data_IF_927272699710
#
_entry.id   IF_927272699710
#
_cell.length_a   1.000
_cell.length_b   1.000
_cell.length_c   1.000
_cell.angle_alpha   90.00
_cell.angle_beta   90.00
_cell.angle_gamma   90.00
#
_symmetry.space_group_name_H-M   'P 1'
#
loop_
_entity.id
_entity.type
_entity.pdbx_description
1 polymer ?
#
# COMPACT_ATOMS: atom_id res chain seq x y z
N UNK A 1 -16.03 0.30 5.22
CA UNK A 1 -15.67 1.29 4.95
C UNK A 1 -14.21 0.89 4.53
N UNK A 2 -13.81 0.65 3.31
CA UNK A 2 -12.88 0.83 2.69
C UNK A 2 -12.04 2.35 2.62
N UNK A 3 -11.04 2.68 3.58
CA UNK A 3 -10.30 3.77 3.54
C UNK A 3 -9.53 4.28 2.55
N UNK A 4 -10.15 5.04 1.96
CA UNK A 4 -9.48 5.58 1.00
C UNK A 4 -7.78 6.16 0.98
N UNK A 5 -7.21 5.28 0.53
CA UNK A 5 -5.59 5.05 0.55
C UNK A 5 -5.27 6.10 0.30
N UNK A 6 -4.69 7.60 0.63
CA UNK A 6 -4.85 8.55 -0.68
C UNK A 6 -2.97 8.34 -1.42
N UNK A 7 -2.78 7.38 -1.81
CA UNK A 7 -1.73 6.70 -2.68
C UNK A 7 -2.13 7.29 -4.16
N UNK A 8 -1.35 8.32 -4.49
CA UNK A 8 -1.43 8.52 -6.00
C UNK A 8 -0.32 8.35 -6.21
N UNK A 9 -0.56 7.44 -8.01
CA UNK A 9 0.36 7.04 -8.96
C UNK A 9 0.83 8.09 -10.04
N UNK A 10 1.81 8.54 -10.13
CA UNK A 10 1.96 9.64 -11.10
C UNK A 10 2.63 8.39 -12.79
N UNK A 11 2.06 8.74 -13.75
CA UNK A 11 2.75 7.54 -14.66
C UNK A 11 3.72 9.06 -15.52
N UNK A 12 4.91 8.48 -15.74
CA UNK A 12 5.81 8.39 -16.42
C UNK A 12 5.71 8.91 -18.04
N UNK A 13 5.23 8.75 -18.39
CA UNK A 13 4.57 8.48 -19.78
C UNK A 13 3.32 9.64 -20.30
N UNK A 14 2.42 9.81 -19.80
CA UNK A 14 1.31 10.97 -19.70
C UNK A 14 1.67 12.26 -18.65
N UNK A 15 2.79 11.82 -17.51
CA UNK A 15 2.31 12.97 -16.79
C UNK A 15 1.67 13.26 -16.02
N UNK A 16 0.59 12.33 -16.26
CA UNK A 16 -0.84 12.72 -15.04
C UNK A 16 -0.62 11.87 -13.53
N UNK A 17 -0.49 12.39 -12.67
CA UNK A 17 -0.94 11.85 -11.23
C UNK A 17 -2.27 11.43 -10.94
N UNK A 18 -2.96 10.25 -10.54
CA UNK A 18 -3.90 9.90 -10.40
C UNK A 18 -4.17 9.25 -9.12
N UNK A 19 -5.34 8.62 -8.66
CA UNK A 19 -5.37 7.89 -7.30
C UNK A 19 -5.49 6.56 -7.55
N UNK A 20 -4.45 5.83 -6.92
CA UNK A 20 -4.86 4.19 -6.84
C UNK A 20 -5.74 3.83 -6.84
N UNK A 21 -6.24 3.11 -7.21
CA UNK A 21 -7.10 2.19 -6.67
C UNK A 21 -6.79 1.32 -5.55
N UNK A 22 -7.78 0.35 -5.08
CA UNK A 22 -6.73 -0.86 -4.09
C UNK A 22 -6.74 -2.32 -4.55
N UNK A 23 -6.86 -2.64 -5.99
CA UNK A 23 -6.84 -3.71 -6.36
C UNK A 23 -5.36 -3.00 -7.56
N UNK A 24 -5.27 -1.67 -7.39
CA UNK A 24 -3.57 -1.34 -8.74
C UNK A 24 -2.55 -1.33 -7.71
N UNK A 25 -3.05 -0.75 -6.17
CA UNK A 25 -1.67 -1.29 -5.27
C UNK A 25 -1.51 -2.48 -4.96
N UNK A 26 -2.11 -3.59 -5.01
CA UNK A 26 -2.21 -4.93 -4.49
C UNK A 26 -1.53 -5.71 -5.92
N UNK A 27 -1.57 -5.42 -7.37
CA UNK A 27 -0.79 -5.30 -8.25
C UNK A 27 0.57 -5.16 -8.36
N UNK A 28 0.87 -3.57 -7.68
CA UNK A 28 1.89 -3.24 -7.62
C UNK A 28 2.51 -3.84 -6.14
N UNK A 29 2.08 -4.57 -5.30
CA UNK A 29 2.46 -5.39 -4.06
C UNK A 29 3.16 -7.15 -4.84
N UNK A 30 2.08 -7.39 -5.54
CA UNK A 30 2.76 -8.60 -6.34
C UNK A 30 3.77 -8.69 -7.26
N UNK A 31 4.30 -7.00 -7.61
CA UNK A 31 5.10 -6.78 -8.95
C UNK A 31 4.30 -7.19 -10.27
N UNK A 32 3.14 -7.46 -10.10
CA UNK A 32 2.09 -7.29 -11.54
C UNK A 32 1.69 -6.01 -12.35
N UNK A 33 2.65 -6.46 -13.85
CA UNK A 33 1.83 -4.94 -14.41
C UNK A 33 0.61 -5.11 -14.47
N UNK A 34 0.16 -3.26 -14.97
CA UNK A 34 -1.51 -2.91 -15.11
C UNK A 34 -1.18 -2.13 -16.15
N UNK A 35 -2.45 -1.35 -16.33
CA UNK A 35 -2.58 -0.75 -17.69
C UNK A 35 -2.64 0.79 -16.74
N UNK A 36 -2.07 2.30 -17.84
CA UNK A 36 -2.69 3.00 -17.39
C UNK A 36 -4.11 3.69 -17.43
N UNK A 37 -4.96 4.49 -16.59
CA UNK A 37 -6.27 4.33 -17.14
C UNK A 37 -6.27 5.70 -18.27
N UNK A 38 -5.58 6.56 -18.55
CA UNK A 38 -5.06 7.47 -19.50
C UNK A 38 -4.52 6.94 -20.67
N UNK A 39 -3.49 6.85 -20.49
CA UNK A 39 -2.71 6.35 -21.62
C UNK A 39 -2.59 4.70 -22.29
N UNK A 40 -3.15 3.73 -21.85
CA UNK A 40 -3.71 2.25 -21.52
C UNK A 40 -2.20 1.75 -21.94
N UNK A 41 -0.98 1.99 -21.62
CA UNK A 41 0.04 1.57 -22.08
C UNK A 41 0.31 0.63 -20.25
N UNK A 42 1.14 -0.50 -20.26
CA UNK A 42 1.61 -1.19 -19.38
C UNK A 42 2.32 -0.45 -18.33
N UNK A 43 1.94 -0.17 -17.19
CA UNK A 43 2.45 0.34 -15.87
C UNK A 43 3.52 -0.48 -14.68
N UNK A 44 4.51 -0.84 -14.61
CA UNK A 44 5.21 -1.52 -13.20
C UNK A 44 6.18 -0.38 -12.71
N UNK A 45 6.17 -0.58 -11.38
CA UNK A 45 6.95 0.23 -10.28
C UNK A 45 8.60 -0.23 -10.75
N UNK A 46 9.17 0.09 -11.38
CA UNK A 46 10.79 -0.76 -11.66
C UNK A 46 11.38 0.27 -10.78
N UNK A 47 11.59 1.41 -9.68
CA UNK A 47 12.54 1.74 -8.99
C UNK A 47 12.44 0.82 -7.28
N UNK A 48 12.83 0.38 -7.20
CA UNK A 48 13.59 -0.51 -5.99
C UNK A 48 13.41 0.55 -4.87
N UNK A 49 13.52 1.30 -5.03
CA UNK A 49 13.71 2.59 -3.80
C UNK A 49 12.48 2.81 -3.24
N UNK A 50 11.31 3.33 -4.54
CA UNK A 50 10.25 2.94 -4.21
C UNK A 50 9.43 1.82 -3.52
N UNK A 51 9.44 0.67 -4.59
CA UNK A 51 9.17 -0.53 -3.94
C UNK A 51 9.69 -1.11 -2.83
N UNK A 52 10.73 -0.42 -1.68
CA UNK A 52 10.87 -0.90 -0.75
C UNK A 52 10.19 -0.15 0.21
N UNK A 53 9.62 1.18 -0.04
CA UNK A 53 9.18 2.52 0.78
C UNK A 53 7.34 1.75 1.01
N UNK A 54 7.02 1.41 -0.56
CA UNK A 54 5.94 0.82 -0.65
C UNK A 54 5.58 -0.67 0.46
N UNK A 55 6.54 -1.31 0.30
CA UNK A 55 6.65 -2.70 1.04
C UNK A 55 6.76 -2.52 2.69
N UNK A 56 7.55 -1.37 2.80
CA UNK A 56 7.35 -0.45 4.21
C UNK A 56 6.42 0.16 4.30
N UNK A 57 5.44 0.69 3.80
CA UNK A 57 3.79 1.07 3.95
C UNK A 57 3.13 -0.15 4.62
N UNK A 58 3.58 -1.48 3.75
CA UNK A 58 1.98 -2.53 3.83
C UNK A 58 2.40 -3.12 5.30
N UNK A 59 4.05 -2.72 5.95
CA UNK A 59 4.20 -3.02 7.43
C UNK A 59 3.36 -2.43 8.91
N UNK A 60 3.21 -0.70 7.84
CA UNK A 60 1.87 -0.16 8.82
C UNK A 60 0.78 -0.38 9.12
N UNK A 61 -0.28 -0.84 7.71
CA UNK A 61 -0.93 -2.39 7.98
C UNK A 61 -1.62 -2.94 9.32
N UNK A 62 -0.27 -3.47 9.03
CA UNK A 62 0.19 -4.50 10.80
C UNK A 62 0.10 -3.22 12.42
N UNK A 63 0.76 -2.33 12.01
CA UNK A 63 0.69 -1.34 12.94
C UNK A 63 -0.55 0.09 13.42
N UNK A 64 -1.58 -0.43 12.41
CA UNK A 64 -2.95 -0.39 12.25
C UNK A 64 -3.75 -1.30 13.60
N UNK A 65 -3.15 -2.25 13.18
CA UNK A 65 -3.45 -3.27 14.03
C UNK A 65 -3.39 -3.72 15.27
N UNK A 66 -2.15 -3.36 15.05
CA UNK A 66 -1.59 -3.20 16.40
C UNK A 66 -2.22 -2.09 17.55
N UNK A 67 -2.30 -1.06 16.71
CA UNK A 67 -2.88 0.43 17.90
C UNK A 67 -4.17 0.05 18.40
N UNK A 68 -5.07 -0.90 17.44
CA UNK A 68 -6.51 -1.23 17.98
C UNK A 68 -6.03 -2.33 19.18
N UNK A 69 -5.45 -3.03 18.93
CA UNK A 69 -5.20 -3.95 20.50
C UNK A 69 -4.28 -3.33 21.23
N UNK A 70 -3.35 -2.13 21.22
CA UNK A 70 -2.99 -1.59 22.18
C UNK A 70 -3.71 -0.90 22.74
N UNK A 71 -4.88 0.30 21.88
CA UNK A 71 -6.11 0.86 22.61
C UNK A 71 -6.73 0.17 23.62
N UNK A 72 -7.45 -1.32 23.26
CA UNK A 72 -7.99 -2.01 23.61
C UNK A 72 -7.58 -2.83 25.37
N UNK A 73 -6.15 -2.97 24.90
CA UNK A 73 -5.25 -3.54 26.67
C UNK A 73 -5.35 -2.43 27.12
N UNK A 74 -4.60 -1.29 27.25
CA UNK A 74 -5.17 -0.13 28.19
C UNK A 74 -5.80 0.16 28.55
N UNK A 75 -7.36 0.09 27.72
CA UNK A 75 -8.60 0.66 28.57
C UNK A 75 -9.21 -0.91 29.35
N UNK A 76 -8.55 -2.14 29.36
CA UNK A 76 -8.76 -2.89 29.84
C UNK A 76 -8.01 -2.93 31.22
N UNK A 77 -6.46 -2.84 31.22
CA UNK A 77 -5.65 -2.46 32.37
C UNK A 77 -5.86 -1.34 33.34
N UNK A 78 -6.58 0.09 32.16
CA UNK A 78 -7.37 1.18 33.28
C UNK A 78 -8.30 0.58 34.14
N UNK A 79 -9.44 -0.02 33.61
CA UNK A 79 -10.23 -1.04 33.95
C UNK A 79 -10.11 -1.81 35.41
N UNK A 80 -9.33 -2.24 35.08
CA UNK A 80 -8.83 -3.51 35.76
C UNK A 80 -7.99 -2.71 37.45
N UNK A 81 -7.37 -1.53 36.92
CA UNK A 81 -6.39 -0.69 37.92
C UNK A 81 -7.46 0.26 38.72
N UNK A 82 -8.46 0.71 37.91
CA UNK A 82 -9.67 1.54 39.24
C UNK A 82 -10.73 0.11 39.75
N UNK A 83 -10.84 -0.72 39.53
CA UNK A 83 -11.45 -1.99 39.99
C UNK A 83 -10.86 -2.45 41.38
N UNK A 84 -9.30 -2.50 41.29
CA UNK A 84 -8.08 -2.98 42.56
C UNK A 84 -8.18 -1.48 43.23
N UNK A 85 -8.53 -0.66 43.18
CA UNK A 85 -8.37 0.44 43.76
C UNK A 85 -7.24 1.44 43.60
N UNK A 86 -6.37 0.72 42.78
CA UNK A 86 -4.62 1.36 42.21
C UNK A 86 -4.48 2.69 41.78
N UNK A 87 -5.83 2.84 41.09
CA UNK A 87 -5.94 4.77 40.76
C UNK A 87 -7.00 4.95 41.00
N UNK A 88 -6.75 6.76 41.38
CA UNK A 88 -7.72 7.73 41.52
C UNK A 88 -8.16 7.85 40.18
N UNK A 89 -9.72 8.76 40.29
CA UNK A 89 -10.30 8.87 38.72
C UNK A 89 -9.83 9.77 37.71
N UNK A 90 -9.08 10.93 38.54
CA UNK A 90 -7.83 11.50 38.12
C UNK A 90 -7.28 10.92 37.08
N UNK A 91 -6.58 9.41 38.09
CA UNK A 91 -5.24 8.87 37.26
C UNK A 91 -6.09 8.55 35.87
N UNK A 92 -7.50 8.17 36.11
CA UNK A 92 -7.96 6.80 35.27
C UNK A 92 -8.22 7.99 34.04
N UNK A 93 -8.63 9.30 34.19
CA UNK A 93 -8.44 10.00 33.29
C UNK A 93 -7.40 10.46 32.84
N UNK A 94 -5.92 10.85 32.88
CA UNK A 94 -4.83 11.10 32.94
C UNK A 94 -4.59 10.15 31.14
N UNK A 95 -5.11 8.59 32.13
CA UNK A 95 -4.55 7.23 30.98
C UNK A 95 -5.18 7.29 29.96
N UNK A 96 -6.97 7.52 30.50
CA UNK A 96 -7.43 7.68 29.24
C UNK A 96 -7.08 8.40 28.31
N UNK A 97 -6.84 10.08 28.74
CA UNK A 97 -6.24 10.86 27.54
C UNK A 97 -5.20 10.53 26.86
N UNK A 98 -4.56 9.88 27.45
CA UNK A 98 -3.15 9.60 27.01
C UNK A 98 -3.34 8.64 25.92
N UNK A 99 -4.13 7.61 26.03
CA UNK A 99 -4.45 6.39 25.27
C UNK A 99 -4.95 7.27 24.01
N UNK A 100 -6.26 8.45 23.57
CA UNK A 100 -6.69 9.20 23.21
C UNK A 100 -5.41 9.99 22.33
N UNK A 101 -4.47 10.38 23.04
CA UNK A 101 -3.57 11.06 22.34
C UNK A 101 -2.42 10.55 20.94
N UNK A 102 -1.86 9.57 21.57
CA UNK A 102 -1.08 8.43 21.14
C UNK A 102 -2.32 7.48 19.96
N UNK A 103 -3.66 7.78 20.29
CA UNK A 103 -4.35 6.93 18.73
C UNK A 103 -4.64 8.26 17.94
N UNK A 104 -4.55 9.08 18.05
CA UNK A 104 -4.34 10.84 17.32
C UNK A 104 -3.28 10.66 16.74
N UNK A 105 -2.33 10.57 17.21
CA UNK A 105 -0.92 10.78 16.38
C UNK A 105 -0.54 9.72 15.65
N UNK A 106 -1.35 8.13 15.90
CA UNK A 106 -0.68 7.60 15.04
C UNK A 106 -1.77 7.21 13.86
N UNK A 107 -2.73 7.76 14.07
CA UNK A 107 -3.78 8.12 13.09
C UNK A 107 -3.67 9.52 12.25
N UNK A 108 -2.94 10.29 12.62
CA UNK A 108 -2.07 11.29 11.69
C UNK A 108 -1.09 11.20 11.27
N UNK A 109 -0.49 10.56 12.22
CA UNK A 109 1.22 9.93 11.43
C UNK A 109 0.44 8.80 9.98
N UNK A 110 -0.30 8.22 10.38
CA UNK A 110 -0.79 6.96 9.61
C UNK A 110 -1.49 7.54 8.34
N UNK A 111 -2.06 8.52 8.26
CA UNK A 111 -2.64 9.41 7.49
C UNK A 111 -1.82 10.59 6.71
N UNK A 112 -0.89 10.92 7.45
CA UNK A 112 0.50 11.61 6.47
C UNK A 112 1.50 10.92 5.70
N UNK A 113 1.86 9.58 6.21
CA UNK A 113 2.66 9.05 5.46
C UNK A 113 1.37 8.00 4.34
N UNK A 114 0.58 8.09 4.26
CA UNK A 114 -0.54 7.74 3.18
C UNK A 114 -0.21 8.52 2.16
N UNK A 115 0.06 9.54 2.23
CA UNK A 115 -0.02 10.55 1.13
C UNK A 115 1.68 10.40 0.32
N UNK A 116 1.36 9.33 -0.19
CA UNK A 116 2.57 9.13 -1.03
C UNK A 116 2.26 9.39 -2.53
N UNK A 117 2.93 9.62 -3.12
CA UNK A 117 3.23 9.61 -5.13
C UNK A 117 4.20 8.81 -5.25
N UNK A 118 3.82 7.21 -6.26
CA UNK A 118 4.45 6.75 -6.80
C UNK A 118 4.72 6.83 -8.09
N UNK A 119 5.91 6.46 -8.67
CA UNK A 119 6.19 7.45 -10.19
C UNK A 119 6.02 5.46 -10.73
N UNK A 120 5.51 5.54 -11.53
CA UNK A 120 4.98 4.68 -12.46
C UNK A 120 5.24 4.53 -13.59
N UNK A 121 6.32 3.44 -14.04
CA UNK A 121 7.37 3.50 -15.46
C UNK A 121 6.85 2.66 -16.37
N UNK A 122 6.95 2.82 -17.89
CA UNK A 122 5.85 2.09 -18.58
C UNK A 122 6.92 0.34 -18.50
N UNK A 123 6.41 -0.60 -18.89
CA UNK A 123 7.27 -1.35 -19.22
C UNK A 123 7.19 -1.22 -20.51
N UNK A 124 9.02 -1.23 -21.39
CA UNK A 124 9.10 -1.49 -22.29
C UNK A 124 8.69 -3.28 -22.39
N UNK A 125 8.32 -3.72 -23.62
CA UNK A 125 8.33 -4.89 -22.97
C UNK A 125 9.77 -5.64 -24.05
N UNK A 126 10.25 -5.90 -23.32
CA UNK A 126 11.59 -6.53 -23.33
C UNK A 126 11.17 -8.01 -23.83
N UNK A 127 10.06 -8.63 -23.70
CA UNK A 127 9.34 -9.79 -24.17
C UNK A 127 7.85 -9.58 -25.27
N UNK A 128 7.93 -8.90 -25.54
CA UNK A 128 7.40 -9.01 -27.32
C UNK A 128 8.22 -10.15 -28.00
N UNK A 129 8.24 -11.03 -27.53
CA UNK A 129 9.01 -11.91 -28.84
C UNK A 129 8.29 -11.68 -29.81
N UNK A 130 8.38 -11.48 -31.42
CA UNK A 130 7.18 -11.12 -32.35
C UNK A 130 6.83 -12.35 -32.79
N UNK A 131 5.83 -12.65 -32.28
CA UNK A 131 5.20 -13.99 -33.32
C UNK A 131 5.14 -14.58 -34.28
N UNK A 132 5.60 -13.39 -35.13
CA UNK A 132 6.11 -13.34 -36.26
C UNK A 132 7.52 -13.86 -37.13
N UNK A 133 7.93 -14.23 -35.90
CA UNK A 133 9.27 -15.06 -36.08
C UNK A 133 8.91 -16.52 -35.61
N UNK A 134 8.67 -16.59 -34.59
CA UNK A 134 8.01 -18.01 -34.30
C UNK A 134 6.84 -19.25 -35.26
N UNK A 135 6.30 -17.93 -36.56
CA UNK A 135 5.06 -18.60 -37.07
C UNK A 135 6.19 -18.80 -38.20
N UNK A 136 7.00 -18.16 -38.62
CA UNK A 136 8.03 -17.93 -39.56
C UNK A 136 8.87 -19.43 -39.40
N UNK A 137 9.28 -19.45 -38.35
CA UNK A 137 10.03 -21.02 -37.89
C UNK A 137 9.33 -22.16 -38.04
N UNK A 138 7.95 -22.03 -37.38
CA UNK A 138 6.69 -22.90 -37.96
C UNK A 138 6.17 -23.22 -38.89
N UNK A 139 6.09 -22.90 -39.77
CA UNK A 139 6.15 -22.30 -41.40
C UNK A 139 7.66 -23.37 -42.14
N UNK A 140 8.62 -22.59 -42.21
CA UNK A 140 9.59 -23.30 -42.25
C UNK A 140 9.58 -24.78 -42.20
N UNK A 141 9.55 -25.30 -41.03
CA UNK A 141 9.56 -26.62 -40.85
C UNK A 141 8.51 -27.61 -41.23
N UNK A 142 7.28 -26.94 -41.65
CA UNK A 142 6.62 -27.90 -42.34
C UNK A 142 6.35 -28.14 -43.18
N UNK A 143 6.93 -27.32 -44.14
CA UNK A 143 8.02 -27.50 -45.94
C UNK A 143 8.47 -28.42 -46.15
N UNK A 144 9.33 -29.31 -44.90
CA UNK A 144 9.98 -30.02 -45.38
C UNK A 144 10.11 -31.58 -44.36
N UNK A 145 8.54 -31.69 -44.18
CA UNK A 145 8.15 -33.09 -44.29
C UNK A 145 7.33 -33.28 -45.80
#
# INVERSE_FOLDING_TARGET
MTAAIGIKGHCAHCDITFELKPWQLNAIAIEEPFDCPYCHRILQLCCTRQLRQFRALDHWALVRLSMVVFTCVALIVALVAEWLGLISVIGQLNISLLVLLVHFLVARYARHRQRMTLDLQVVRPVNALPIEQLARIACARFSQQ
#
